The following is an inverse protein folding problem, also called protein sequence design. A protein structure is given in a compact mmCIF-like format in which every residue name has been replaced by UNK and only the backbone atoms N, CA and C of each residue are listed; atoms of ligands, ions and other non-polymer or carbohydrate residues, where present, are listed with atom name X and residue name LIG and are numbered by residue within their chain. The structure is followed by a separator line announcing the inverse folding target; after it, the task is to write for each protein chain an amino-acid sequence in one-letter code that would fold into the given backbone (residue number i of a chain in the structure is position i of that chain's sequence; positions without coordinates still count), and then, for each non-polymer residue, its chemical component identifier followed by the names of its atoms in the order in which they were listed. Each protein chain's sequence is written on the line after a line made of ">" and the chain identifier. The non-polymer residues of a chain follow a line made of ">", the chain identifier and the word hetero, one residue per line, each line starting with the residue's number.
data_IF_685185481092
#
_entry.id   IF_685185481092
#
_cell.length_a   1.000
_cell.length_b   1.000
_cell.length_c   1.000
_cell.angle_alpha   90.00
_cell.angle_beta   90.00
_cell.angle_gamma   90.00
#
_symmetry.space_group_name_H-M   'P 1'
#
loop_
_entity.id
_entity.type
_entity.pdbx_description
1 polymer ?
#
# COMPACT_ATOMS: atom_id res chain seq x y z
N UNK A 1 -3.03 15.65 -12.54
CA UNK A 1 -3.18 14.72 -12.05
C UNK A 1 -2.31 13.66 -12.06
N UNK A 2 -1.16 13.16 -12.66
CA UNK A 2 -0.29 12.31 -11.87
C UNK A 2 0.13 12.54 -10.64
N UNK A 3 0.94 14.16 -10.62
CA UNK A 3 1.68 15.07 -10.08
C UNK A 3 1.08 15.15 -8.41
N UNK A 4 -0.34 15.42 -8.80
CA UNK A 4 -1.25 15.45 -7.51
C UNK A 4 -1.40 14.08 -6.61
N UNK A 5 -1.53 13.23 -7.39
CA UNK A 5 -1.61 11.55 -6.42
C UNK A 5 -0.65 11.60 -5.84
N UNK A 6 1.01 11.73 -6.24
CA UNK A 6 2.22 12.00 -5.82
C UNK A 6 2.43 12.37 -4.67
N UNK A 7 1.90 13.64 -4.72
CA UNK A 7 1.96 14.61 -3.35
C UNK A 7 1.00 14.63 -2.28
N UNK A 8 -0.38 13.69 -2.89
CA UNK A 8 -1.03 13.01 -1.74
C UNK A 8 -0.20 11.74 -1.07
N UNK A 9 0.41 10.72 -2.06
CA UNK A 9 0.51 10.05 -1.62
C UNK A 9 2.06 10.19 -0.37
N UNK A 10 3.01 11.12 -0.70
CA UNK A 10 4.03 11.60 -0.10
C UNK A 10 3.53 12.14 0.94
N UNK A 11 2.24 12.92 1.26
CA UNK A 11 1.52 13.49 2.30
C UNK A 11 0.73 12.88 3.46
N UNK A 12 0.26 11.16 2.81
CA UNK A 12 -0.44 10.35 3.48
C UNK A 12 0.17 10.21 4.86
N UNK A 13 -0.52 10.25 6.17
CA UNK A 13 -0.04 9.97 7.29
C UNK A 13 -0.53 8.09 8.00
N UNK A 14 -1.81 7.99 7.33
CA UNK A 14 -2.60 6.71 7.66
C UNK A 14 -2.80 6.04 6.43
N UNK A 15 -2.74 5.03 6.49
CA UNK A 15 -4.10 3.86 5.12
C UNK A 15 -4.91 4.57 5.16
N UNK A 16 -5.69 4.60 4.02
CA UNK A 16 -7.31 5.27 4.21
C UNK A 16 -8.47 4.16 4.23
N UNK A 17 -9.63 4.47 5.06
CA UNK A 17 -10.46 3.71 4.96
C UNK A 17 -11.03 2.82 3.42
N UNK A 18 -10.74 1.75 3.62
CA UNK A 18 -11.46 0.79 2.77
C UNK A 18 -12.98 0.31 2.95
N UNK A 19 -13.91 0.94 1.90
CA UNK A 19 -15.11 0.10 2.16
C UNK A 19 -15.49 -1.19 2.07
N UNK A 20 -14.69 -2.13 1.33
CA UNK A 20 -14.58 -3.44 1.69
C UNK A 20 -14.00 -3.82 2.58
N UNK A 21 -13.74 -3.54 4.04
CA UNK A 21 -13.28 -3.55 4.93
C UNK A 21 -13.81 -2.71 6.04
N UNK A 22 -15.53 -2.82 6.29
CA UNK A 22 -15.86 -1.55 7.08
C UNK A 22 -15.96 -1.84 8.76
N UNK A 23 -15.86 -3.28 8.84
CA UNK A 23 -15.74 -3.39 10.12
C UNK A 23 -14.40 -3.35 10.92
N UNK A 24 -14.97 -3.15 12.35
CA UNK A 24 -13.81 -3.48 13.18
C UNK A 24 -12.69 -4.07 13.21
N UNK A 25 -12.76 -5.57 12.63
CA UNK A 25 -11.61 -6.36 12.38
C UNK A 25 -11.08 -6.25 11.33
N UNK A 26 -9.77 -5.39 11.36
CA UNK A 26 -8.76 -5.47 9.87
C UNK A 26 -8.10 -6.71 9.63
N UNK A 27 -7.66 -7.56 10.56
CA UNK A 27 -7.50 -8.59 10.01
C UNK A 27 -6.84 -9.07 8.46
N UNK A 28 -8.41 -9.17 7.65
CA UNK A 28 -8.12 -9.23 6.35
C UNK A 28 -7.39 -7.93 5.49
N UNK A 29 -7.94 -6.85 5.98
CA UNK A 29 -7.41 -6.06 5.27
C UNK A 29 -5.77 -5.35 5.56
N UNK A 30 -5.24 -6.05 6.53
CA UNK A 30 -3.91 -6.47 6.87
C UNK A 30 -3.18 -7.58 5.98
N UNK A 31 -3.69 -8.51 6.20
CA UNK A 31 -3.14 -9.33 5.06
C UNK A 31 -2.96 -9.20 4.14
N UNK A 32 -4.37 -8.60 3.01
CA UNK A 32 -4.63 -8.48 1.65
C UNK A 32 -3.46 -7.48 1.72
N UNK A 33 -3.26 -6.19 2.25
CA UNK A 33 -1.80 -5.38 1.63
C UNK A 33 -0.57 -5.73 1.90
N UNK A 34 -0.48 -7.34 2.66
CA UNK A 34 1.03 -7.80 3.07
C UNK A 34 1.24 -8.42 1.69
N UNK A 35 0.18 -9.44 1.60
CA UNK A 35 0.26 -10.25 0.39
C UNK A 35 0.56 -9.72 -0.80
N UNK A 36 -0.07 -8.29 -1.26
CA UNK A 36 -0.43 -7.51 -2.48
C UNK A 36 1.07 -6.65 -2.41
N UNK A 37 1.64 -6.55 -1.58
CA UNK A 37 3.14 -5.73 -1.04
C UNK A 37 4.33 -6.51 -2.24
N UNK A 38 4.01 -8.16 -1.61
CA UNK A 38 5.36 -8.79 -1.66
C UNK A 38 4.87 -9.28 -3.89
N UNK A 39 3.59 -9.43 -4.25
CA UNK A 39 3.13 -9.38 -4.94
C UNK A 39 3.86 -8.89 -6.42
N UNK A 40 3.41 -7.40 -5.81
CA UNK A 40 4.15 -6.05 -6.10
C UNK A 40 5.42 -6.10 -6.58
N UNK A 41 6.23 -6.38 -5.48
CA UNK A 41 7.55 -6.64 -5.27
C UNK A 41 8.43 -7.32 -6.30
N UNK A 42 7.78 -8.23 -6.28
CA UNK A 42 7.99 -9.80 -7.32
C UNK A 42 7.81 -9.35 -8.85
N UNK A 43 6.57 -8.54 -9.67
CA UNK A 43 6.49 -8.35 -10.61
C UNK A 43 7.18 -7.11 -10.93
N UNK A 44 7.49 -6.23 -9.53
CA UNK A 44 8.49 -4.55 -9.82
C UNK A 44 10.16 -5.39 -10.01
N UNK A 45 10.42 -6.81 -9.43
CA UNK A 45 11.44 -7.22 -9.69
C UNK A 45 11.75 -7.91 -11.34
N UNK A 46 11.34 -8.68 -11.37
CA UNK A 46 11.10 -9.69 -13.04
C UNK A 46 11.08 -8.14 -13.82
N UNK A 47 10.18 -7.25 -14.07
CA UNK A 47 10.43 -5.93 -14.94
C UNK A 47 11.85 -5.25 -14.63
N UNK A 48 12.18 -5.01 -13.88
CA UNK A 48 13.79 -4.05 -13.34
C UNK A 48 13.41 -3.05 -13.50
N UNK A 49 11.87 -2.87 -13.03
CA UNK A 49 11.77 -0.81 -12.61
C UNK A 49 11.65 -0.78 -10.71
N UNK A 50 11.53 -0.08 -10.53
CA UNK A 50 12.40 1.20 -9.37
C UNK A 50 11.27 0.63 -8.17
N UNK A 51 11.21 -0.26 -6.94
CA UNK A 51 10.76 0.17 -6.59
C UNK A 51 9.70 1.12 -5.71
N UNK A 52 10.26 2.76 -5.71
CA UNK A 52 9.65 3.47 -4.97
C UNK A 52 8.37 3.56 -4.82
N UNK A 53 7.70 3.19 -5.70
CA UNK A 53 6.28 2.98 -5.64
C UNK A 53 4.97 1.75 -4.51
N UNK A 54 6.40 0.83 -4.29
CA UNK A 54 5.55 0.35 -3.37
C UNK A 54 5.29 0.82 -1.65
N UNK A 55 6.37 1.85 -1.65
CA UNK A 55 6.43 2.88 -0.54
C UNK A 55 4.99 3.46 0.30
N UNK A 56 4.07 3.50 -0.08
CA UNK A 56 2.66 3.83 -0.20
C UNK A 56 1.81 2.65 0.59
N UNK A 57 2.06 1.30 0.00
CA UNK A 57 1.76 0.36 1.35
C UNK A 57 2.32 0.09 2.50
N UNK A 58 3.15 0.46 2.51
CA UNK A 58 4.20 -0.06 3.58
C UNK A 58 3.71 0.78 4.92
N UNK A 59 3.14 2.21 4.19
CA UNK A 59 2.53 2.63 6.48
C UNK A 59 1.89 1.65 6.75
N UNK A 60 0.87 0.91 6.03
CA UNK A 60 0.10 -0.31 6.87
C UNK A 60 0.67 -1.11 7.65
N UNK A 61 1.99 -1.43 7.83
CA UNK A 61 2.31 -2.67 8.24
C UNK A 61 3.20 -2.31 9.47
N UNK A 62 2.97 -1.05 9.97
CA UNK A 62 4.28 -0.87 11.22
C UNK A 62 3.36 -0.43 12.10
N UNK A 63 1.93 -0.77 11.78
CA UNK A 63 1.21 -0.72 13.27
C UNK A 63 0.55 -2.37 13.55
N UNK A 64 1.86 -2.93 13.80
CA UNK A 64 1.45 -3.73 15.19
C UNK A 64 3.25 -3.51 15.89
#
# INVERSE_FOLDING_TARGET
>A
MAEEIKTKIKNYWTAPSESHFPNQNQTRNCWQNHVDFHHCEKIMNDKGEDKNHLKSHHITAAIF
#
